data_IF_267600562256
#
_entry.id   IF_267600562256
#
_cell.length_a   1.000
_cell.length_b   1.000
_cell.length_c   1.000
_cell.angle_alpha   90.00
_cell.angle_beta   90.00
_cell.angle_gamma   90.00
#
_symmetry.space_group_name_H-M   'P 1'
#
loop_
_entity.id
_entity.type
_entity.pdbx_description
1 polymer ?
#
# COMPACT_ATOMS: atom_id res chain seq x y z
N UNK A 1 47.95 33.45 -3.67
CA UNK A 1 48.23 32.73 -3.04
C UNK A 1 46.79 32.05 -3.18
N UNK A 2 46.81 31.19 -3.69
CA UNK A 2 45.32 29.81 -3.90
C UNK A 2 45.51 28.94 -3.34
N UNK A 3 44.55 28.55 -2.26
CA UNK A 3 44.15 27.58 -1.56
C UNK A 3 43.68 26.84 -2.44
N UNK A 4 44.27 24.86 -2.58
CA UNK A 4 43.33 24.02 -3.13
C UNK A 4 42.89 23.73 -2.02
N UNK A 5 41.30 23.95 -2.55
CA UNK A 5 40.51 22.92 -1.46
C UNK A 5 40.93 21.33 -1.66
N UNK A 6 41.61 20.64 -0.57
CA UNK A 6 41.51 19.85 -1.29
C UNK A 6 40.75 18.57 -0.98
N UNK A 7 39.99 18.03 -2.24
CA UNK A 7 39.50 17.06 -2.73
C UNK A 7 39.28 15.81 -1.60
N UNK A 8 38.56 15.44 -0.85
CA UNK A 8 38.49 14.50 -0.25
C UNK A 8 38.28 13.31 -0.51
N UNK A 9 39.36 12.70 -1.12
CA UNK A 9 39.28 11.60 -2.21
C UNK A 9 38.05 10.48 -1.04
N UNK A 10 36.80 10.09 -1.53
CA UNK A 10 35.76 9.21 -1.20
C UNK A 10 36.81 7.28 -1.17
N UNK A 11 37.43 6.84 -0.27
CA UNK A 11 37.91 5.55 -0.28
C UNK A 11 37.14 4.23 -0.70
N UNK A 12 37.79 3.45 -0.49
CA UNK A 12 36.77 2.57 -1.07
C UNK A 12 35.14 1.82 -0.35
N UNK A 13 36.00 2.30 1.02
CA UNK A 13 34.84 1.96 1.98
C UNK A 13 33.60 2.76 1.40
N UNK A 14 33.50 3.88 1.36
CA UNK A 14 32.99 5.02 0.62
C UNK A 14 32.18 4.72 -0.76
N UNK A 15 32.99 4.11 -1.76
CA UNK A 15 31.74 3.16 -3.00
C UNK A 15 31.30 2.31 -2.23
N UNK A 16 31.76 1.48 -1.51
CA UNK A 16 30.74 0.28 -1.03
C UNK A 16 29.36 0.87 -0.61
N UNK A 17 29.48 1.52 0.44
CA UNK A 17 28.30 2.23 1.55
C UNK A 17 27.20 2.55 0.28
N UNK A 18 27.90 3.50 -0.93
CA UNK A 18 27.00 4.51 -2.00
C UNK A 18 26.37 3.16 -3.17
N UNK A 19 27.22 2.50 -3.20
CA UNK A 19 26.47 1.27 -3.85
C UNK A 19 25.35 0.37 -3.58
N UNK A 20 25.87 0.36 -2.31
CA UNK A 20 24.63 -0.35 -1.25
C UNK A 20 23.10 0.72 -1.02
N UNK A 21 23.78 2.02 -1.03
CA UNK A 21 22.35 2.94 -0.62
C UNK A 21 21.59 2.79 -1.84
N UNK A 22 22.85 3.30 -2.96
CA UNK A 22 21.66 3.35 -4.35
C UNK A 22 21.44 1.72 -4.82
N UNK A 23 21.78 0.83 -4.82
CA UNK A 23 20.73 -0.54 -4.39
C UNK A 23 19.46 -0.47 -3.44
N UNK A 24 20.04 0.22 -2.61
CA UNK A 24 18.14 0.19 -1.72
C UNK A 24 17.53 1.00 -2.28
N UNK A 25 17.80 2.14 -2.64
CA UNK A 25 16.80 2.84 -3.26
C UNK A 25 16.60 2.24 -4.59
N UNK A 26 17.24 2.06 -5.47
CA UNK A 26 16.26 1.17 -6.76
C UNK A 26 16.00 -0.16 -6.25
N UNK A 27 15.70 -0.77 -5.44
CA UNK A 27 14.75 -1.17 -4.91
C UNK A 27 13.85 -1.10 -4.03
N UNK A 28 13.83 -0.20 -3.53
CA UNK A 28 12.83 0.75 -2.85
C UNK A 28 11.79 1.47 -3.86
N UNK A 29 12.27 2.34 -4.94
CA UNK A 29 11.72 3.15 -6.30
C UNK A 29 11.79 1.96 -7.50
N UNK A 30 12.37 1.24 -7.78
CA UNK A 30 11.71 0.75 -9.11
C UNK A 30 12.58 -1.37 -8.85
N UNK A 31 11.06 -1.45 -8.63
CA UNK A 31 10.99 -3.53 -8.62
C UNK A 31 10.94 -3.70 -9.62
N UNK A 32 10.65 -3.46 -10.43
CA UNK A 32 11.29 -3.91 -11.61
C UNK A 32 12.33 -4.41 -11.95
N UNK A 33 13.90 -3.54 -11.27
CA UNK A 33 14.76 -3.92 -11.56
C UNK A 33 15.10 -5.63 -10.81
N UNK A 34 14.19 -6.36 -9.90
CA UNK A 34 13.82 -8.14 -9.55
C UNK A 34 13.46 -8.57 -10.61
N UNK A 35 13.42 -8.07 -12.01
CA UNK A 35 12.55 -9.17 -12.87
C UNK A 35 11.75 -9.51 -12.49
N UNK A 36 10.43 -9.16 -13.32
CA UNK A 36 8.91 -9.50 -13.02
C UNK A 36 8.55 -9.73 -14.73
N UNK A 37 8.37 -11.26 -14.73
CA UNK A 37 8.49 -11.70 -16.43
C UNK A 37 7.43 -11.25 -16.92
N UNK A 38 6.00 -10.74 -16.34
CA UNK A 38 5.19 -10.70 -17.11
C UNK A 38 4.72 -9.47 -16.59
N UNK A 39 4.40 -8.68 -17.88
CA UNK A 39 3.85 -7.11 -17.42
C UNK A 39 2.92 -6.97 -18.69
N UNK A 40 1.72 -5.80 -18.15
CA UNK A 40 0.23 -5.15 -18.97
C UNK A 40 0.11 -4.42 -18.54
N UNK A 41 -0.46 -2.88 -19.31
CA UNK A 41 -1.09 -2.08 -19.10
C UNK A 41 -2.45 -2.13 -19.73
N UNK A 42 -2.78 -1.16 -18.53
CA UNK A 42 -4.58 -1.44 -18.82
C UNK A 42 -4.60 0.24 -18.00
N UNK A 43 -5.07 0.81 -19.03
CA UNK A 43 -5.50 2.64 -19.01
C UNK A 43 -3.73 3.21 -18.28
N UNK A 44 -4.24 3.47 -16.91
CA UNK A 44 -3.09 3.98 -16.49
C UNK A 44 -2.27 3.57 -15.70
N UNK A 45 -2.62 2.21 -15.49
CA UNK A 45 -2.03 1.25 -14.32
C UNK A 45 -1.09 0.24 -15.36
N UNK A 46 0.08 -0.09 -14.96
CA UNK A 46 1.07 -1.23 -15.22
C UNK A 46 1.33 -2.16 -14.70
N UNK A 47 0.43 -3.08 -15.01
CA UNK A 47 0.74 -4.22 -13.39
C UNK A 47 2.17 -5.20 -14.21
N UNK A 48 2.88 -5.21 -13.33
CA UNK A 48 4.04 -6.74 -13.28
C UNK A 48 3.52 -7.49 -12.83
N UNK A 49 3.87 -8.61 -12.77
CA UNK A 49 3.76 -9.94 -12.33
C UNK A 49 4.93 -11.20 -12.40
N UNK A 50 4.87 -12.19 -10.98
CA UNK A 50 5.73 -13.28 -11.35
C UNK A 50 5.52 -14.02 -12.11
N UNK A 51 3.47 -14.20 -12.34
CA UNK A 51 2.77 -15.00 -13.05
C UNK A 51 2.53 -14.73 -14.12
N UNK A 52 1.53 -15.67 -15.22
CA UNK A 52 0.86 -15.08 -16.01
C UNK A 52 -0.07 -14.11 -15.31
N UNK A 53 -0.60 -12.59 -16.18
CA UNK A 53 -1.21 -12.19 -15.46
C UNK A 53 -2.54 -12.72 -16.01
N UNK A 54 -3.84 -13.01 -15.01
CA UNK A 54 -5.24 -13.38 -15.95
C UNK A 54 -5.79 -12.52 -16.42
N UNK A 55 -6.77 -12.34 -17.16
CA UNK A 55 -7.56 -11.07 -18.04
C UNK A 55 -8.65 -10.94 -16.73
N UNK A 56 -8.60 -11.37 -16.09
CA UNK A 56 -9.53 -10.96 -14.76
C UNK A 56 -8.83 -9.44 -14.15
N UNK A 57 -7.44 -9.16 -14.45
CA UNK A 57 -7.38 -7.44 -13.93
C UNK A 57 -7.58 -6.78 -14.55
N UNK A 58 -8.12 -7.08 -15.53
CA UNK A 58 -8.79 -5.42 -16.19
C UNK A 58 -10.39 -5.26 -15.46
N UNK A 59 -11.04 -6.12 -15.12
CA UNK A 59 -12.00 -5.97 -14.30
C UNK A 59 -11.81 -5.89 -12.51
N UNK A 60 -10.88 -6.62 -12.31
CA UNK A 60 -10.44 -6.19 -10.74
C UNK A 60 -10.27 -4.99 -10.56
N UNK A 61 -9.41 -4.00 -11.53
CA UNK A 61 -9.10 -2.63 -11.78
C UNK A 61 -10.60 -1.66 -11.87
N UNK A 62 -11.29 -2.52 -12.67
CA UNK A 62 -12.43 -1.68 -12.65
C UNK A 62 -13.46 -1.36 -11.36
N UNK A 63 -13.37 -2.55 -10.76
CA UNK A 63 -14.03 -2.70 -9.31
C UNK A 63 -13.47 -2.28 -8.62
N UNK A 64 -12.05 -1.64 -8.53
CA UNK A 64 -11.16 -0.78 -7.52
C UNK A 64 -11.59 0.56 -7.87
N UNK A 65 -11.37 0.63 -8.79
CA UNK A 65 -12.03 2.27 -8.99
C UNK A 65 -13.28 2.58 -9.17
N UNK A 66 -13.98 1.96 -8.95
CA UNK A 66 -15.19 1.90 -8.48
C UNK A 66 -15.10 2.52 -7.27
N UNK A 67 -14.66 1.81 -6.19
CA UNK A 67 -14.41 1.82 -4.91
C UNK A 67 -13.86 3.40 -4.60
N UNK A 68 -12.81 3.49 -5.34
CA UNK A 68 -11.89 4.84 -5.22
C UNK A 68 -13.28 5.92 -5.53
N UNK A 69 -13.72 5.98 -6.42
CA UNK A 69 -14.58 6.97 -6.84
C UNK A 69 -16.10 7.25 -5.85
N UNK A 70 -16.14 6.57 -5.09
CA UNK A 70 -16.73 6.98 -3.48
C UNK A 70 -15.97 7.80 -3.04
N UNK A 71 -15.00 7.97 -3.05
CA UNK A 71 -13.83 8.91 -1.91
C UNK A 71 -13.91 10.49 -2.34
N UNK A 72 -14.18 11.14 -1.57
CA UNK A 72 -14.66 12.99 -1.77
C UNK A 72 -13.39 13.54 -1.97
N UNK A 73 -12.34 13.19 -2.02
CA UNK A 73 -10.80 13.14 -2.46
C UNK A 73 -9.99 12.37 -3.43
N UNK A 74 -11.43 11.93 -4.38
CA UNK A 74 -10.64 11.33 -5.77
C UNK A 74 -10.52 11.78 -6.81
N UNK A 75 -9.35 12.29 -7.57
CA UNK A 75 -9.17 13.29 -8.58
C UNK A 75 -9.10 12.49 -9.88
N UNK A 76 -9.61 11.76 -10.04
CA UNK A 76 -9.58 10.47 -11.51
C UNK A 76 -8.63 9.89 -11.15
N UNK A 77 -8.51 8.86 -12.43
CA UNK A 77 -7.90 7.66 -12.01
C UNK A 77 -6.48 8.05 -11.90
N UNK A 78 -5.69 7.33 -10.96
CA UNK A 78 -4.63 7.77 -10.27
C UNK A 78 -3.27 6.57 -11.32
N UNK A 79 -2.78 7.37 -11.72
CA UNK A 79 -1.50 6.62 -12.21
C UNK A 79 -0.63 5.81 -11.30
N UNK A 80 -0.38 4.63 -11.56
CA UNK A 80 0.22 4.02 -10.28
C UNK A 80 0.64 2.62 -11.12
N UNK A 81 1.78 1.58 -10.87
CA UNK A 81 2.35 0.56 -11.11
C UNK A 81 2.01 -0.39 -9.70
N UNK A 82 2.06 -1.78 -10.39
CA UNK A 82 0.94 -3.04 -9.45
C UNK A 82 1.97 -4.38 -9.63
N UNK A 83 2.79 -4.34 -8.96
CA UNK A 83 3.63 -5.35 -9.02
C UNK A 83 3.34 -6.88 -8.04
N UNK A 84 2.76 -7.79 -9.03
CA UNK A 84 2.02 -8.68 -7.62
C UNK A 84 2.91 -9.76 -7.92
N UNK A 85 3.83 -10.76 -6.84
CA UNK A 85 4.34 -11.41 -6.28
C UNK A 85 3.63 -12.91 -5.55
N UNK A 86 3.90 -14.26 -5.56
CA UNK A 86 3.40 -14.92 -5.08
C UNK A 86 3.95 -15.52 -3.55
N UNK A 87 4.37 -14.25 -3.14
CA UNK A 87 5.18 -14.05 -1.11
C UNK A 87 6.35 -14.60 -1.20
N UNK A 88 6.97 -15.52 -2.56
CA UNK A 88 8.55 -15.93 -2.81
C UNK A 88 9.57 -14.63 -2.36
N UNK A 89 10.73 -15.06 -2.77
CA UNK A 89 11.79 -14.36 -2.43
C UNK A 89 11.67 -12.82 -3.08
N UNK A 90 11.00 -12.60 -4.10
CA UNK A 90 10.76 -10.98 -4.23
C UNK A 90 10.23 -10.19 -3.26
N UNK A 91 9.09 -10.83 -2.90
CA UNK A 91 8.15 -10.46 -1.70
C UNK A 91 9.17 -10.11 -0.60
N UNK A 92 10.06 -11.21 0.08
CA UNK A 92 10.86 -11.16 0.91
C UNK A 92 12.02 -9.64 0.94
N UNK A 93 12.37 -9.87 -0.35
CA UNK A 93 13.84 -8.57 -0.67
C UNK A 93 12.88 -7.46 -0.45
N UNK A 94 11.48 -7.25 -1.20
CA UNK A 94 11.06 -6.20 -1.04
C UNK A 94 10.61 -5.17 -0.03
N UNK A 95 9.93 -6.05 0.57
CA UNK A 95 9.10 -6.28 2.02
C UNK A 95 9.92 -6.43 3.43
N UNK A 96 11.47 -6.01 3.33
CA UNK A 96 12.13 -6.22 4.72
C UNK A 96 11.65 -5.84 6.05
N UNK A 97 11.29 -4.94 6.08
CA UNK A 97 10.63 -3.93 6.91
C UNK A 97 9.14 -4.24 7.20
N UNK A 98 8.36 -4.82 6.44
CA UNK A 98 6.64 -5.71 6.92
C UNK A 98 6.15 -6.56 5.91
N UNK A 99 7.21 -8.20 6.32
CA UNK A 99 6.78 -8.96 5.73
C UNK A 99 5.57 -9.56 5.54
N UNK A 100 4.81 -9.10 6.41
CA UNK A 100 3.25 -9.25 6.85
C UNK A 100 1.90 -8.48 6.37
N UNK A 101 2.65 -7.96 5.96
CA UNK A 101 1.05 -6.59 4.90
C UNK A 101 0.78 -7.48 3.82
N UNK A 102 -0.49 -7.32 3.39
CA UNK A 102 -1.03 -7.29 2.03
C UNK A 102 -0.48 -6.98 1.02
N UNK A 103 -0.34 -5.73 0.98
CA UNK A 103 0.69 -4.50 0.25
C UNK A 103 1.47 -3.68 0.83
N UNK A 104 2.11 -2.75 0.31
CA UNK A 104 2.66 -1.56 0.74
C UNK A 104 2.80 -0.76 -0.75
N UNK A 105 2.51 0.67 -0.39
CA UNK A 105 3.43 1.75 -1.22
C UNK A 105 4.54 2.06 -0.47
N UNK A 106 5.58 2.91 -0.89
CA UNK A 106 6.36 3.96 -0.45
C UNK A 106 6.30 5.09 -0.71
N UNK A 107 6.50 6.30 0.15
CA UNK A 107 6.66 7.69 0.31
C UNK A 107 6.90 8.13 -1.18
N UNK A 108 6.47 8.92 -1.73
CA UNK A 108 7.45 9.72 -3.17
C UNK A 108 6.92 8.51 -4.40
N UNK A 109 6.56 7.47 -3.98
CA UNK A 109 6.29 6.71 -5.12
C UNK A 109 4.66 5.86 -5.42
N UNK A 110 4.52 5.67 -7.00
CA UNK A 110 3.50 5.15 -7.08
C UNK A 110 3.36 3.36 -7.63
N UNK A 111 4.15 3.30 -6.51
CA UNK A 111 4.62 1.53 -7.13
C UNK A 111 4.13 1.07 -5.87
N UNK A 112 3.23 -0.18 -6.16
CA UNK A 112 2.07 -0.50 -5.19
C UNK A 112 2.95 -2.06 -5.10
N UNK A 113 3.19 -2.58 -4.24
CA UNK A 113 3.76 -4.37 -4.20
C UNK A 113 2.94 -4.87 -3.20
N UNK A 114 2.68 -6.28 -4.00
CA UNK A 114 1.61 -7.12 -3.14
C UNK A 114 2.37 -8.02 -2.94
N UNK A 115 1.67 -8.82 -1.82
CA UNK A 115 2.29 -10.23 -1.15
C UNK A 115 1.97 -11.36 -2.29
N UNK A 116 1.27 -12.36 -1.76
CA UNK A 116 0.71 -13.75 -2.29
C UNK A 116 -0.67 -13.10 -3.12
N UNK A 117 -0.65 -12.63 -4.29
CA UNK A 117 -1.62 -12.23 -5.32
C UNK A 117 -1.87 -13.43 -5.93
N UNK A 118 -3.29 -13.54 -6.16
CA UNK A 118 -3.92 -14.15 -7.32
C UNK A 118 -5.28 -13.33 -7.83
N UNK A 119 -4.95 -13.04 -9.30
CA UNK A 119 -5.90 -12.68 -10.05
C UNK A 119 -7.33 -13.28 -10.22
N UNK A 120 -7.39 -14.30 -10.29
CA UNK A 120 -8.52 -15.44 -10.96
C UNK A 120 -9.03 -15.64 -9.63
N UNK A 121 -8.97 -15.40 -8.67
CA UNK A 121 -9.21 -15.46 -6.89
C UNK A 121 -10.15 -14.25 -6.67
N UNK A 122 -9.51 -13.09 -7.01
CA UNK A 122 -9.44 -11.78 -6.73
C UNK A 122 -9.07 -11.89 -5.14
N UNK A 123 -8.11 -12.68 -4.74
CA UNK A 123 -7.65 -12.67 -3.68
C UNK A 123 -6.09 -11.93 -3.21
N UNK A 124 -5.27 -11.18 -2.11
CA UNK A 124 -4.30 -11.61 -1.55
C UNK A 124 -3.77 -12.07 -0.35
N UNK A 125 -3.29 -12.90 -0.20
CA UNK A 125 -2.82 -13.76 0.98
C UNK A 125 -1.17 -13.21 2.06
N UNK A 126 -1.01 -13.14 3.10
CA UNK A 126 0.02 -13.00 3.96
C UNK A 126 -0.14 -14.30 5.02
N UNK A 127 1.05 -14.49 5.48
CA UNK A 127 1.72 -15.63 6.58
C UNK A 127 0.83 -15.34 7.86
N UNK A 128 -0.30 -14.54 8.31
CA UNK A 128 -0.86 -14.27 9.38
C UNK A 128 -1.49 -15.18 9.91
N UNK A 129 -2.08 -15.64 10.82
CA UNK A 129 -2.91 -16.53 11.17
C UNK A 129 -4.56 -16.22 10.99
N UNK A 130 -4.79 -15.08 11.37
CA UNK A 130 -6.04 -14.20 11.20
C UNK A 130 -6.15 -13.29 10.35
N UNK A 131 -7.35 -12.74 9.78
CA UNK A 131 -7.31 -11.81 9.39
C UNK A 131 -6.36 -11.93 7.75
N UNK A 132 -5.72 -13.04 7.23
CA UNK A 132 -4.66 -13.43 6.53
C UNK A 132 -4.75 -13.27 5.01
N UNK A 133 -6.26 -12.60 4.73
CA UNK A 133 -6.77 -13.05 3.07
C UNK A 133 -7.65 -11.49 3.05
N UNK A 134 -7.39 -10.70 2.07
CA UNK A 134 -7.92 -9.91 1.53
C UNK A 134 -8.44 -10.29 0.34
N UNK A 135 -9.70 -9.24 -0.64
CA UNK A 135 -9.62 -9.08 -1.81
C UNK A 135 -8.51 -8.05 -2.66
N UNK A 136 -7.98 -8.91 -3.56
CA UNK A 136 -6.90 -7.85 -4.31
C UNK A 136 -7.42 -6.40 -5.00
N UNK A 137 -8.80 -6.21 -5.33
CA UNK A 137 -9.83 -5.44 -5.71
C UNK A 137 -9.52 -4.68 -4.48
N UNK A 138 -9.88 -5.04 -3.08
CA UNK A 138 -9.90 -3.92 -1.73
C UNK A 138 -8.62 -3.70 -1.70
N UNK A 139 -7.84 -4.33 -1.71
CA UNK A 139 -6.09 -4.22 -1.43
C UNK A 139 -5.54 -3.33 -2.35
N UNK A 140 -6.32 -3.36 -3.96
CA UNK A 140 -5.85 -2.33 -4.69
C UNK A 140 -6.42 -0.39 -4.51
N UNK A 141 -7.64 -0.50 -4.27
CA UNK A 141 -8.44 0.74 -3.55
C UNK A 141 -7.85 1.13 -2.28
N UNK A 142 -7.27 0.39 -1.27
CA UNK A 142 -6.94 0.43 -0.13
C UNK A 142 -5.30 1.28 -0.49
N UNK A 143 -4.75 0.50 -0.76
CA UNK A 143 -3.44 1.13 -1.08
C UNK A 143 -3.08 2.25 -2.30
N UNK A 144 -4.08 2.53 -2.85
CA UNK A 144 -4.64 3.59 -3.93
C UNK A 144 -4.83 4.85 -3.29
N UNK A 145 -5.78 4.81 -2.37
CA UNK A 145 -5.95 5.48 -1.58
C UNK A 145 -4.79 6.55 -0.10
N UNK A 146 -4.07 5.36 0.16
CA UNK A 146 -2.90 6.03 0.37
C UNK A 146 -1.87 7.09 -0.59
N UNK A 147 -2.08 6.64 -1.77
CA UNK A 147 -1.77 8.04 -2.91
C UNK A 147 -2.71 8.99 -2.75
N UNK A 148 -4.19 8.96 -2.96
CA UNK A 148 -4.91 9.74 -2.83
C UNK A 148 -4.87 10.75 -1.69
N UNK A 149 -4.35 10.18 -0.59
CA UNK A 149 -4.69 11.15 0.75
C UNK A 149 -3.29 11.98 0.59
N UNK A 150 -1.94 10.97 0.15
CA UNK A 150 -0.52 12.00 -0.56
C UNK A 150 -0.88 13.04 -1.06
N UNK A 151 -1.60 12.91 -2.41
CA UNK A 151 -1.55 13.77 -3.24
C UNK A 151 -2.79 14.87 -2.44
N UNK A 152 -3.42 14.55 -1.93
CA UNK A 152 -4.42 15.66 -1.25
C UNK A 152 -3.71 16.80 0.10
N UNK A 153 -3.10 16.04 0.98
CA UNK A 153 -2.28 16.56 2.04
C UNK A 153 -0.73 16.91 1.76
N UNK A 154 -0.04 16.68 0.56
CA UNK A 154 0.71 15.94 0.63
C UNK A 154 1.70 15.05 1.35
N UNK A 155 2.81 14.53 0.59
CA UNK A 155 3.63 12.94 1.15
C UNK A 155 3.77 13.73 3.03
N UNK A 156 4.54 14.76 3.53
CA UNK A 156 4.56 14.74 4.67
C UNK A 156 3.70 14.92 5.98
N UNK A 157 2.65 15.52 5.43
CA UNK A 157 1.54 15.76 6.32
C UNK A 157 0.53 14.27 6.31
N UNK A 158 0.75 13.21 5.21
CA UNK A 158 0.16 12.19 4.93
C UNK A 158 1.15 11.24 5.95
N UNK A 159 2.16 11.12 5.77
CA UNK A 159 3.30 10.72 6.73
C UNK A 159 2.89 11.17 8.20
N UNK A 160 2.53 12.02 8.60
CA UNK A 160 1.92 12.12 9.86
C UNK A 160 0.67 11.89 11.30
N UNK A 161 -0.21 11.46 9.78
CA UNK A 161 -1.55 11.53 9.84
C UNK A 161 -1.72 9.69 11.45
N UNK A 162 -2.47 9.90 12.20
CA UNK A 162 -2.59 9.09 12.90
C UNK A 162 -3.44 7.54 12.42
N UNK A 163 -2.41 6.96 12.65
CA UNK A 163 -2.59 5.54 11.72
C UNK A 163 -3.85 5.02 11.66
N UNK A 164 -4.76 4.83 12.80
CA UNK A 164 -6.13 4.98 12.57
C UNK A 164 -7.06 5.74 11.52
N UNK A 165 -7.03 6.98 11.41
CA UNK A 165 -7.14 8.52 9.91
C UNK A 165 -6.94 7.38 8.82
N UNK A 166 -5.45 7.03 8.73
CA UNK A 166 -4.81 6.71 7.47
C UNK A 166 -5.48 5.35 7.20
N UNK A 167 -4.85 4.33 7.82
CA UNK A 167 -5.84 3.24 7.61
C UNK A 167 -6.99 3.08 7.95
N UNK A 168 -8.23 3.68 8.37
CA UNK A 168 -9.24 3.25 8.40
C UNK A 168 -10.03 4.34 7.26
N UNK A 169 -9.72 5.36 7.27
CA UNK A 169 -9.84 5.74 5.89
C UNK A 169 -9.29 4.82 4.77
N UNK A 170 -8.48 4.26 4.15
CA UNK A 170 -8.05 3.47 3.00
C UNK A 170 -9.13 2.48 3.43
N UNK A 171 -9.27 1.65 4.44
CA UNK A 171 -10.49 0.53 4.14
C UNK A 171 -11.71 1.04 4.25
N UNK A 172 -11.97 2.11 4.83
CA UNK A 172 -13.41 3.00 4.31
C UNK A 172 -13.48 2.83 2.79
N UNK A 173 -12.39 3.54 2.30
CA UNK A 173 -13.03 3.46 0.84
C UNK A 173 -13.19 2.45 0.09
N UNK A 174 -11.81 1.36 0.65
CA UNK A 174 -12.09 0.30 0.03
C UNK A 174 -13.26 -1.20 0.61
N UNK A 175 -13.97 -0.69 1.31
CA UNK A 175 -15.59 -1.08 1.79
C UNK A 175 -14.98 -2.14 2.24
N UNK A 176 -13.92 -2.58 2.87
CA UNK A 176 -13.37 -3.70 3.41
C UNK A 176 -11.98 -3.70 3.81
N UNK A 177 -12.46 -4.40 5.56
CA UNK A 177 -10.86 -4.43 6.53
C UNK A 177 -10.25 -6.30 6.61
N UNK A 178 -9.11 -6.02 7.39
CA UNK A 178 -8.44 -8.08 7.07
C UNK A 178 -9.48 -8.61 7.95
N UNK A 179 -10.37 -8.23 8.89
CA UNK A 179 -11.55 -9.02 9.63
C UNK A 179 -12.56 -8.51 9.03
N UNK A 180 -13.29 -9.43 8.88
CA UNK A 180 -15.12 -9.99 8.95
C UNK A 180 -15.55 -9.35 10.40
N UNK A 181 -17.04 -8.89 10.18
CA UNK A 181 -17.96 -8.66 11.89
C UNK A 181 -17.71 -9.73 12.43
N UNK A 182 -17.65 -11.14 11.71
CA UNK A 182 -17.63 -12.03 12.77
C UNK A 182 -16.22 -12.47 13.06
N UNK A 183 -15.36 -12.53 12.33
CA UNK A 183 -13.75 -12.82 12.89
C UNK A 183 -13.90 -11.86 14.36
N UNK A 184 -13.96 -10.89 13.49
CA UNK A 184 -14.04 -8.94 14.79
C UNK A 184 -14.48 -9.76 15.97
N UNK A 185 -15.51 -10.09 16.26
CA UNK A 185 -16.72 -10.57 17.08
C UNK A 185 -15.96 -11.93 17.75
N UNK A 186 -15.25 -12.58 17.11
CA UNK A 186 -14.63 -13.64 17.56
C UNK A 186 -13.18 -13.09 18.48
N UNK A 187 -12.02 -12.56 18.01
CA UNK A 187 -11.02 -12.24 18.11
C UNK A 187 -11.41 -11.22 19.64
N UNK A 188 -12.42 -10.40 19.69
CA UNK A 188 -12.96 -9.87 20.90
C UNK A 188 -13.21 -10.97 21.94
N UNK A 189 -13.36 -11.78 21.78
CA UNK A 189 -13.84 -13.15 22.83
C UNK A 189 -12.34 -13.56 23.36
N UNK A 190 -11.55 -14.30 22.42
CA UNK A 190 -10.47 -14.81 22.17
C UNK A 190 -9.61 -13.93 22.57
N UNK A 191 -8.61 -13.22 21.88
CA UNK A 191 -7.74 -12.44 22.14
C UNK A 191 -8.50 -10.21 21.62
N UNK A 192 -8.90 -9.80 22.83
CA UNK A 192 -9.27 -8.98 22.63
C UNK A 192 -8.19 -7.57 22.72
N UNK A 193 -6.79 -7.67 22.77
CA UNK A 193 -5.54 -6.96 21.99
C UNK A 193 -5.17 -7.61 20.82
N UNK A 194 -5.45 -8.16 19.99
CA UNK A 194 -5.34 -8.50 19.16
C UNK A 194 -4.92 -7.03 17.81
N UNK A 195 -3.74 -7.35 17.18
CA UNK A 195 -3.72 -5.98 16.47
C UNK A 195 -4.69 -5.75 15.24
N UNK A 196 -5.09 -6.54 14.55
CA UNK A 196 -6.24 -6.61 13.31
C UNK A 196 -7.41 -6.17 14.13
N UNK A 197 -7.79 -6.36 15.64
CA UNK A 197 -8.84 -5.23 15.98
C UNK A 197 -8.53 -3.81 15.62
N UNK A 198 -7.64 -3.15 15.85
CA UNK A 198 -7.34 -2.15 15.52
C UNK A 198 -7.83 -1.43 14.55
N UNK A 199 -7.50 -2.76 13.46
CA UNK A 199 -8.30 -1.88 11.88
C UNK A 199 -9.53 -1.37 11.77
N UNK A 200 -9.72 -2.94 12.25
CA UNK A 200 -11.49 -2.90 12.12
C UNK A 200 -12.38 -1.84 12.51
N UNK A 201 -12.13 -1.91 13.76
CA UNK A 201 -12.46 -0.51 14.89
C UNK A 201 -12.15 1.07 13.92
N UNK A 202 -10.62 0.80 13.07
CA UNK A 202 -10.54 2.41 12.70
C UNK A 202 -11.80 2.65 11.48
N UNK A 203 -11.54 1.88 10.28
CA UNK A 203 -12.87 1.59 9.42
C UNK A 203 -13.91 2.23 10.18
N UNK A 204 -14.74 1.65 11.36
CA UNK A 204 -15.89 2.24 11.94
C UNK A 204 -16.14 3.49 12.41
N UNK A 205 -14.80 3.81 12.94
CA UNK A 205 -14.65 4.73 13.37
C UNK A 205 -14.69 6.23 12.50
N UNK A 206 -14.04 5.97 11.94
CA UNK A 206 -14.21 6.82 10.74
C UNK A 206 -14.96 7.04 9.64
N UNK A 207 -15.97 5.87 9.52
CA UNK A 207 -17.34 5.81 8.60
C UNK A 207 -18.34 6.90 9.90
N UNK A 208 -18.11 6.82 11.01
CA UNK A 208 -18.76 7.42 12.42
C UNK A 208 -18.34 9.04 12.06
N UNK A 209 -16.98 9.24 12.01
CA UNK A 209 -16.26 10.61 12.27
C UNK A 209 -17.17 11.81 10.47
N UNK A 210 -17.07 10.82 9.40
CA UNK A 210 -17.79 10.89 8.45
C UNK A 210 -18.95 11.35 8.31
N UNK A 211 -19.51 10.41 9.04
CA UNK A 211 -21.42 10.58 8.72
C UNK A 211 -21.57 11.87 9.91
N UNK A 212 -20.76 11.68 11.04
CA UNK A 212 -20.88 13.36 12.03
C UNK A 212 -20.61 14.44 11.01
N UNK A 213 -19.55 14.58 10.31
CA UNK A 213 -19.10 15.59 9.35
C UNK A 213 -19.45 16.15 8.44
N UNK A 214 -21.00 15.48 7.99
CA UNK A 214 -21.36 15.80 6.65
C UNK A 214 -20.57 15.19 5.56
N UNK A 215 -20.00 14.22 5.55
CA UNK A 215 -18.36 13.65 4.98
C UNK A 215 -17.48 14.10 4.47
N UNK A 216 -16.88 15.22 5.44
CA UNK A 216 -16.09 16.06 5.31
C UNK A 216 -14.61 15.68 5.72
N UNK A 217 -14.22 15.02 4.93
CA UNK A 217 -12.57 14.72 4.81
C UNK A 217 -11.64 15.06 5.33
N UNK A 218 -11.59 16.62 5.04
CA UNK A 218 -10.67 17.24 5.91
C UNK A 218 -10.59 17.70 7.45
N UNK A 219 -12.06 17.72 7.72
CA UNK A 219 -12.55 17.54 9.19
C UNK A 219 -12.17 15.82 9.65
N UNK A 220 -12.01 14.86 8.95
CA UNK A 220 -10.96 13.19 9.67
C UNK A 220 -9.94 13.59 9.62
N UNK A 221 -9.27 14.73 8.74
CA UNK A 221 -7.90 14.37 8.81
C UNK A 221 -7.05 15.37 9.83
N UNK A 222 -8.10 16.11 10.18
CA UNK A 222 -8.11 17.10 11.49
C UNK A 222 -7.81 16.51 12.55
N UNK A 223 -8.53 15.13 13.03
CA UNK A 223 -8.57 14.45 13.91
C UNK A 223 -6.87 14.05 14.29
N UNK A 224 -6.89 14.17 15.77
CA UNK A 224 -5.57 13.82 16.35
C UNK A 224 -5.35 12.26 16.89
#
# INVERSE_FOLDING_TARGET
>A
MITRAGRRRVGPVGWTLAALLLLALMLAYAPQVLAFPFSQRVGDVTVYAERPIDARIVDELSRAETLLRSSPIYPGPVRRSLFLTNGGWRWRVLALQSPHVFAFRRPFGSAIVFNRSDIAADRVTTDRDIGNTRTLTGVIAHETTHIMIADHLGELRAALLPTWVAEGYADHVAAESSLTDAEAGHLRRTDPHAPALAYHDARHRVATVLANTGGSVDALFAQR
#
